data_IF_685858254747
#
_entry.id   IF_685858254747
#
_cell.length_a   1.000
_cell.length_b   1.000
_cell.length_c   1.000
_cell.angle_alpha   90.00
_cell.angle_beta   90.00
_cell.angle_gamma   90.00
#
_symmetry.space_group_name_H-M   'P 1'
#
loop_
_entity.id
_entity.type
_entity.pdbx_description
1 polymer ?
#
# COMPACT_ATOMS: atom_id res chain seq x y z
N UNK A 1 -0.70 -0.92 13.75
CA UNK A 1 -1.00 -2.35 13.79
C UNK A 1 -2.02 -2.47 12.46
N UNK A 2 -1.03 -1.93 11.33
CA UNK A 2 -1.84 -2.75 10.05
C UNK A 2 -0.83 -3.51 9.45
N UNK A 3 0.41 -3.18 9.64
CA UNK A 3 1.50 -4.34 8.92
C UNK A 3 1.69 -5.69 9.51
N UNK A 4 1.10 -6.05 11.05
CA UNK A 4 1.00 -7.29 11.74
C UNK A 4 -0.37 -8.20 11.08
N UNK A 5 -1.55 -7.06 10.60
CA UNK A 5 -2.40 -7.98 9.64
C UNK A 5 -2.40 -8.01 8.74
N UNK A 6 -1.57 -7.94 8.09
CA UNK A 6 -1.63 -7.82 6.46
C UNK A 6 -0.36 -8.66 6.09
N UNK A 7 0.66 -8.79 6.77
CA UNK A 7 1.61 -9.91 6.93
C UNK A 7 1.80 -11.18 7.75
N UNK A 8 1.11 -10.71 8.90
CA UNK A 8 1.47 -11.85 10.05
C UNK A 8 2.61 -11.51 10.72
N UNK A 9 2.37 -11.93 11.98
CA UNK A 9 3.42 -11.31 13.24
C UNK A 9 4.88 -11.83 12.75
N UNK A 10 5.57 -12.54 12.46
CA UNK A 10 6.75 -13.00 12.21
C UNK A 10 7.18 -12.05 11.03
N UNK A 11 6.27 -12.26 10.25
CA UNK A 11 6.87 -11.35 8.97
C UNK A 11 6.74 -9.73 8.84
N UNK A 12 6.18 -9.50 9.83
CA UNK A 12 6.07 -7.83 10.40
C UNK A 12 6.93 -7.86 11.19
N UNK A 13 7.49 -8.82 11.88
CA UNK A 13 9.03 -8.16 12.65
C UNK A 13 10.02 -8.28 11.87
N UNK A 14 9.82 -8.83 10.47
CA UNK A 14 11.37 -9.14 10.04
C UNK A 14 11.31 -7.77 9.13
N UNK A 15 10.30 -7.15 8.77
CA UNK A 15 9.96 -6.16 7.66
C UNK A 15 10.49 -4.90 8.41
N UNK A 16 10.29 -4.64 10.03
CA UNK A 16 10.41 -3.29 10.67
C UNK A 16 11.49 -4.07 10.76
N UNK A 17 12.63 -4.90 11.01
CA UNK A 17 13.56 -5.18 11.07
C UNK A 17 15.23 -4.14 9.57
N UNK A 18 14.50 -5.22 8.75
CA UNK A 18 14.69 -4.37 7.25
C UNK A 18 14.67 -3.35 6.95
N UNK A 19 13.63 -2.29 7.59
CA UNK A 19 13.72 -0.95 6.81
C UNK A 19 14.39 -0.09 8.44
N UNK A 20 14.66 -0.04 9.82
CA UNK A 20 15.78 -0.01 10.27
C UNK A 20 17.16 0.07 9.58
N UNK A 21 17.01 -1.03 9.41
CA UNK A 21 18.67 -1.62 8.53
C UNK A 21 19.06 -0.59 7.49
N UNK A 22 17.90 -0.82 6.29
CA UNK A 22 18.52 0.42 5.24
C UNK A 22 18.28 2.26 5.86
N UNK A 23 17.56 1.91 6.82
CA UNK A 23 17.57 3.39 7.53
C UNK A 23 18.66 3.88 8.02
N UNK A 24 19.46 3.01 8.33
CA UNK A 24 20.92 3.35 8.90
C UNK A 24 21.85 3.13 8.50
N UNK A 25 21.93 2.41 7.62
CA UNK A 25 22.74 2.24 6.14
C UNK A 25 22.69 3.74 5.40
N UNK A 26 21.77 4.61 4.96
CA UNK A 26 21.41 5.32 4.35
C UNK A 26 22.42 6.67 5.14
N UNK A 27 21.95 6.95 6.42
CA UNK A 27 22.48 7.70 7.77
C UNK A 27 24.03 7.81 7.34
N UNK A 28 24.32 6.40 7.36
CA UNK A 28 25.45 6.62 7.60
C UNK A 28 26.62 6.44 6.08
N UNK A 29 26.15 6.19 4.80
CA UNK A 29 26.62 6.63 3.86
C UNK A 29 26.88 7.96 3.23
N UNK A 30 25.76 8.60 3.57
CA UNK A 30 24.85 9.59 3.00
C UNK A 30 25.39 11.07 3.46
N UNK A 31 25.41 10.75 5.10
CA UNK A 31 25.76 11.66 6.07
C UNK A 31 24.31 12.60 6.14
N UNK A 32 22.99 12.20 5.46
CA UNK A 32 21.59 12.61 5.61
C UNK A 32 21.39 12.67 6.35
N UNK A 33 20.68 13.21 7.62
CA UNK A 33 19.75 12.66 8.72
C UNK A 33 18.66 12.04 8.42
N UNK A 34 18.31 11.40 9.33
CA UNK A 34 16.54 9.98 8.88
C UNK A 34 15.73 11.07 9.03
N UNK A 35 14.89 10.94 7.94
CA UNK A 35 13.87 11.76 7.70
C UNK A 35 12.65 10.61 7.94
N UNK A 36 11.49 10.96 8.61
CA UNK A 36 10.64 9.47 9.26
C UNK A 36 9.61 10.02 8.60
N UNK A 37 9.32 11.35 7.67
CA UNK A 37 8.11 11.99 6.96
C UNK A 37 8.17 10.53 5.44
N UNK A 38 9.39 10.29 4.62
CA UNK A 38 9.23 9.55 3.82
C UNK A 38 8.74 8.20 3.79
N UNK A 39 8.45 7.53 5.33
CA UNK A 39 8.32 6.23 5.48
C UNK A 39 7.03 5.89 5.99
N UNK A 40 6.14 7.54 7.02
CA UNK A 40 4.77 7.21 7.18
C UNK A 40 3.73 6.95 6.24
N UNK A 41 4.10 7.29 4.45
CA UNK A 41 2.95 7.53 3.85
C UNK A 41 2.61 5.77 2.96
N UNK A 42 3.48 4.80 3.26
CA UNK A 42 3.07 3.67 2.65
C UNK A 42 2.01 2.70 2.34
N UNK A 43 0.92 3.68 3.43
CA UNK A 43 -0.35 2.95 3.97
C UNK A 43 -1.93 3.56 3.56
N UNK A 44 -1.85 4.70 3.32
CA UNK A 44 -3.07 5.67 3.10
C UNK A 44 -3.84 5.10 1.35
N UNK A 45 -4.57 4.28 1.69
CA UNK A 45 -5.07 3.92 0.74
C UNK A 45 -6.15 5.31 -0.22
N UNK A 46 -5.86 5.85 -0.94
CA UNK A 46 -6.53 6.53 -1.29
C UNK A 46 -8.03 7.16 -1.30
N UNK A 47 -8.27 8.03 -0.34
CA UNK A 47 -9.68 8.31 0.11
C UNK A 47 -10.90 8.33 -0.49
N UNK A 48 -10.34 9.30 -1.63
CA UNK A 48 -10.94 9.07 -3.05
C UNK A 48 -10.97 8.77 -4.32
N UNK A 49 -11.20 7.53 -4.48
CA UNK A 49 -10.73 7.34 -5.91
C UNK A 49 -11.48 7.44 -6.35
N UNK A 50 -11.70 8.14 -7.43
CA UNK A 50 -12.65 8.29 -8.61
C UNK A 50 -12.24 7.60 -10.00
N UNK A 51 -12.61 6.95 -10.67
CA UNK A 51 -13.12 6.14 -11.25
C UNK A 51 -13.82 6.13 -12.45
N UNK A 52 -13.54 6.01 -13.86
CA UNK A 52 -14.81 6.54 -15.42
C UNK A 52 -15.74 5.40 -15.13
N UNK A 53 -16.48 5.24 -15.77
CA UNK A 53 -18.13 4.67 -15.86
C UNK A 53 -17.09 3.02 -16.76
N UNK A 54 -16.63 3.43 -17.30
CA UNK A 54 -15.72 2.22 -18.50
C UNK A 54 -14.82 1.33 -17.74
N UNK A 55 -13.74 1.90 -16.83
CA UNK A 55 -12.60 1.32 -15.54
C UNK A 55 -13.35 0.65 -14.57
N UNK A 56 -14.84 1.27 -14.42
CA UNK A 56 -15.48 0.36 -13.28
C UNK A 56 -16.21 -0.74 -13.83
N UNK A 57 -16.41 -0.77 -14.94
CA UNK A 57 -16.51 -1.97 -15.61
C UNK A 57 -16.03 -3.38 -15.93
N UNK A 58 -14.83 -2.51 -16.69
CA UNK A 58 -13.48 -3.28 -16.40
C UNK A 58 -13.39 -3.86 -15.01
N UNK A 59 -13.22 -3.21 -13.96
CA UNK A 59 -13.18 -3.86 -12.62
C UNK A 59 -14.03 -4.95 -12.26
N UNK A 60 -14.90 -4.13 -12.51
CA UNK A 60 -16.01 -5.43 -12.25
C UNK A 60 -16.08 -6.67 -13.04
N UNK A 61 -15.91 -6.58 -14.45
CA UNK A 61 -15.32 -7.88 -14.82
C UNK A 61 -14.17 -8.59 -14.44
N UNK A 62 -12.98 -7.82 -14.11
CA UNK A 62 -11.92 -8.80 -13.46
C UNK A 62 -11.91 -8.98 -12.56
N UNK A 63 -13.02 -8.78 -11.42
CA UNK A 63 -13.43 -9.37 -10.13
C UNK A 63 -14.63 -10.86 -10.47
N UNK A 64 -14.99 -10.70 -11.77
CA UNK A 64 -15.72 -11.72 -12.29
C UNK A 64 -17.19 -11.46 -12.56
N UNK A 65 -17.28 -10.43 -12.28
CA UNK A 65 -19.32 -9.83 -12.40
C UNK A 65 -19.73 -9.93 -13.76
N UNK A 66 -20.79 -10.41 -13.77
CA UNK A 66 -21.54 -10.25 -15.02
C UNK A 66 -22.18 -9.17 -15.29
N UNK A 67 -22.18 -7.86 -16.18
CA UNK A 67 -22.49 -6.99 -16.35
C UNK A 67 -23.75 -6.87 -16.68
N UNK A 68 -25.21 -6.51 -16.25
CA UNK A 68 -26.20 -6.71 -17.15
C UNK A 68 -26.60 -5.40 -17.06
N UNK A 69 -27.35 -4.85 -17.86
CA UNK A 69 -28.44 -3.67 -17.83
C UNK A 69 -29.69 -3.61 -17.11
N UNK A 70 -29.77 -2.90 -16.17
CA UNK A 70 -31.22 -2.36 -15.54
C UNK A 70 -32.33 -2.84 -16.37
N UNK A 71 -32.73 -3.54 -15.75
CA UNK A 71 -34.27 -3.90 -16.65
C UNK A 71 -35.30 -2.50 -16.05
N UNK A 72 -35.41 -1.68 -16.84
CA UNK A 72 -36.75 -0.72 -16.15
C UNK A 72 -38.02 -1.01 -16.21
#
# INVERSE_FOLDING_TARGET
MQLKNRRGHKRAIIAIARMLLTAIYHILKNKVPYNPDLYKKSDVRPANREITVEQAILLAQAQGYRIMAATT
#
